data_IF_820438863095
#
_entry.id   IF_820438863095
#
_cell.length_a   1.000
_cell.length_b   1.000
_cell.length_c   1.000
_cell.angle_alpha   90.00
_cell.angle_beta   90.00
_cell.angle_gamma   90.00
#
_symmetry.space_group_name_H-M   'P 1'
#
loop_
_entity.id
_entity.type
_entity.pdbx_description
1 polymer ?
#
# COMPACT_ATOMS: atom_id res chain seq x y z
N UNK A 1 6.51 15.88 -17.31
CA UNK A 1 7.00 14.48 -16.36
C UNK A 1 6.63 15.42 -14.99
N UNK A 2 5.30 14.87 -14.64
CA UNK A 2 5.08 15.62 -12.93
C UNK A 2 5.91 14.75 -12.42
N UNK A 3 6.14 15.93 -10.90
CA UNK A 3 6.83 15.84 -10.20
C UNK A 3 6.67 14.42 -9.38
N UNK A 4 7.38 12.90 -9.22
CA UNK A 4 6.79 11.89 -8.22
C UNK A 4 6.68 12.41 -6.88
N UNK A 5 5.34 11.86 -6.81
CA UNK A 5 4.53 12.81 -5.89
C UNK A 5 5.19 11.88 -4.23
N UNK A 6 5.85 11.09 -4.56
CA UNK A 6 6.69 10.67 -3.59
C UNK A 6 8.29 10.72 -3.48
N UNK A 7 9.07 10.87 -2.93
CA UNK A 7 10.45 10.96 -2.90
C UNK A 7 11.06 9.78 -1.65
N UNK A 8 11.88 8.63 -2.00
CA UNK A 8 13.01 7.77 -0.97
C UNK A 8 14.09 9.01 -0.95
N UNK A 9 14.32 8.84 0.32
CA UNK A 9 15.82 9.70 1.02
C UNK A 9 17.31 8.88 0.91
N UNK A 10 17.89 9.30 0.39
CA UNK A 10 19.50 8.29 0.87
C UNK A 10 19.72 8.52 1.63
N UNK A 11 19.43 6.99 2.96
CA UNK A 11 20.10 7.00 3.91
C UNK A 11 21.74 6.15 4.27
N UNK A 12 22.58 6.57 3.14
CA UNK A 12 23.41 5.54 2.77
C UNK A 12 24.25 5.66 3.93
N UNK A 13 24.96 7.49 4.07
CA UNK A 13 25.42 7.61 5.32
C UNK A 13 25.16 7.14 6.72
N UNK A 14 23.81 6.74 7.01
CA UNK A 14 23.36 6.26 8.17
C UNK A 14 23.73 4.87 8.48
N UNK A 15 23.73 4.57 7.37
CA UNK A 15 23.62 2.50 7.70
C UNK A 15 24.57 2.12 7.95
N UNK A 16 24.32 1.19 9.21
CA UNK A 16 25.16 0.24 10.27
C UNK A 16 25.15 -0.99 10.63
N UNK A 17 24.32 -1.50 9.91
CA UNK A 17 24.20 -3.13 9.92
C UNK A 17 23.77 -3.76 8.37
N UNK A 18 24.18 -5.05 8.08
CA UNK A 18 23.67 -5.48 6.85
C UNK A 18 22.35 -6.00 7.09
N UNK A 19 21.55 -6.61 6.04
CA UNK A 19 20.69 -6.93 5.99
C UNK A 19 20.52 -8.40 6.41
N UNK A 20 21.40 -8.84 7.15
CA UNK A 20 20.96 -10.47 8.16
C UNK A 20 20.51 -10.41 9.50
N UNK A 21 20.74 -8.74 10.26
CA UNK A 21 19.82 -8.12 11.36
C UNK A 21 17.88 -8.61 11.13
N UNK A 22 17.60 -9.07 9.59
CA UNK A 22 16.20 -9.24 9.71
C UNK A 22 15.77 -10.06 9.92
N UNK A 23 16.79 -11.19 10.08
CA UNK A 23 16.70 -12.40 10.23
C UNK A 23 16.32 -13.00 8.79
N UNK A 24 15.66 -14.42 9.06
CA UNK A 24 15.02 -15.29 7.53
C UNK A 24 15.96 -15.68 6.79
N UNK A 25 15.57 -16.62 5.92
CA UNK A 25 16.26 -16.94 4.70
C UNK A 25 16.60 -15.50 3.65
N UNK A 26 17.84 -15.44 3.10
CA UNK A 26 18.40 -14.38 2.19
C UNK A 26 17.23 -13.97 1.80
N UNK A 27 16.35 -14.70 0.68
CA UNK A 27 15.49 -14.09 -0.17
C UNK A 27 13.86 -13.72 0.43
N UNK A 28 13.76 -13.91 1.90
CA UNK A 28 12.96 -12.94 2.45
C UNK A 28 13.35 -11.66 3.30
N UNK A 29 14.80 -11.23 2.68
CA UNK A 29 15.05 -10.07 3.15
C UNK A 29 15.00 -8.74 2.17
N UNK A 30 14.28 -8.01 2.23
CA UNK A 30 13.97 -6.77 1.44
C UNK A 30 14.48 -5.39 1.32
N UNK A 31 15.83 -5.71 0.34
CA UNK A 31 17.05 -4.36 0.07
C UNK A 31 16.74 -3.77 -1.29
N UNK A 32 17.80 -2.37 -1.67
CA UNK A 32 17.44 -2.11 -2.60
C UNK A 32 16.57 -1.17 -2.91
N UNK A 33 16.24 -0.89 -3.99
CA UNK A 33 14.68 -0.16 -4.45
C UNK A 33 13.76 -0.94 -3.85
N UNK A 34 12.62 -0.38 -3.59
CA UNK A 34 11.58 -1.69 -3.17
C UNK A 34 10.22 -0.61 -3.57
N UNK A 35 9.13 -1.07 -4.06
CA UNK A 35 8.03 -0.58 -3.95
C UNK A 35 6.95 -1.37 -2.69
N UNK A 36 6.46 -0.62 -1.81
CA UNK A 36 5.30 -1.11 -0.93
C UNK A 36 4.06 -0.30 -0.85
N UNK A 37 3.09 -1.11 -1.13
CA UNK A 37 2.06 -0.22 -1.31
C UNK A 37 1.81 0.55 -2.45
N UNK A 38 2.64 0.30 -3.39
CA UNK A 38 2.79 1.43 -4.82
C UNK A 38 4.02 2.58 -4.29
N UNK A 39 4.33 3.13 -3.16
CA UNK A 39 4.67 3.47 -2.80
C UNK A 39 6.86 3.57 -2.94
N UNK A 40 7.28 3.97 -3.41
CA UNK A 40 9.03 3.97 -3.54
C UNK A 40 10.16 3.80 -2.13
N UNK A 41 10.72 3.16 -1.73
CA UNK A 41 11.75 3.25 -0.74
C UNK A 41 13.00 2.57 -1.45
N UNK A 42 14.02 3.35 -1.01
CA UNK A 42 15.65 2.95 -1.35
C UNK A 42 16.19 2.59 0.01
N UNK A 43 16.42 1.15 0.14
CA UNK A 43 17.36 0.56 0.95
C UNK A 43 18.26 0.22 1.01
N UNK A 44 19.14 0.03 2.04
CA UNK A 44 20.52 -0.28 1.45
C UNK A 44 20.82 -1.65 1.35
N UNK A 45 22.24 -2.16 0.89
CA UNK A 45 22.43 -3.18 0.07
C UNK A 45 23.33 -3.99 1.04
N UNK A 46 22.63 -5.62 0.86
CA UNK A 46 24.21 -6.57 1.67
C UNK A 46 24.28 -6.53 3.28
N UNK A 47 25.88 -5.53 3.35
CA UNK A 47 26.22 -5.82 4.08
C UNK A 47 26.09 -4.12 5.21
N UNK A 48 25.44 -3.46 4.24
CA UNK A 48 25.09 -2.02 5.20
C UNK A 48 23.77 -1.18 4.40
N UNK A 49 22.65 -2.00 4.77
CA UNK A 49 21.33 -2.52 4.90
C UNK A 49 20.52 -1.40 5.32
N UNK A 50 20.75 -1.33 6.74
CA UNK A 50 19.86 -0.35 7.48
C UNK A 50 20.23 0.24 8.91
N UNK A 51 20.06 1.17 9.59
CA UNK A 51 20.54 1.46 10.51
C UNK A 51 19.45 1.23 11.70
N UNK A 52 20.39 0.29 12.55
CA UNK A 52 19.78 -0.25 14.05
C UNK A 52 20.51 0.37 14.96
N UNK A 53 19.20 0.19 15.75
CA UNK A 53 19.56 1.19 17.08
C UNK A 53 19.06 -0.12 18.36
N UNK A 54 19.31 0.15 19.65
CA UNK A 54 19.49 -0.54 20.77
C UNK A 54 20.90 -1.27 20.43
N UNK A 55 20.36 -2.58 21.43
CA UNK A 55 21.65 -3.55 21.99
C UNK A 55 22.33 -4.18 19.91
N UNK A 56 23.36 -4.19 20.16
CA UNK A 56 24.68 -4.09 18.83
C UNK A 56 24.26 -3.07 18.01
N UNK A 57 23.49 -1.98 18.21
CA UNK A 57 23.31 -0.78 17.13
C UNK A 57 23.77 0.59 17.86
N UNK A 58 23.32 1.43 17.55
CA UNK A 58 23.14 3.05 17.74
C UNK A 58 21.91 2.97 19.09
N UNK A 59 23.01 3.80 20.14
CA UNK A 59 22.44 4.17 21.70
C UNK A 59 22.30 5.65 21.67
N UNK A 60 22.86 6.41 20.95
CA UNK A 60 23.14 7.67 20.93
C UNK A 60 22.10 7.92 20.10
N UNK A 61 21.02 9.11 19.89
CA UNK A 61 20.38 10.04 19.43
C UNK A 61 21.09 9.99 17.61
N UNK A 62 20.29 9.77 16.52
CA UNK A 62 20.64 10.02 15.23
C UNK A 62 19.33 11.13 14.76
N UNK A 63 20.30 12.32 13.91
CA UNK A 63 19.58 13.53 13.24
C UNK A 63 19.73 12.96 12.00
N UNK A 64 18.86 13.14 10.69
CA UNK A 64 18.79 12.29 9.74
C UNK A 64 18.61 14.22 9.37
N UNK A 65 19.17 14.64 8.03
CA UNK A 65 18.58 15.79 7.61
C UNK A 65 17.64 15.08 6.47
N UNK A 66 16.87 16.77 5.93
CA UNK A 66 15.71 16.39 5.49
C UNK A 66 16.01 17.36 4.49
N UNK A 67 15.51 18.46 5.01
CA UNK A 67 15.63 20.12 3.99
C UNK A 67 14.70 20.12 3.24
N UNK A 68 13.75 19.64 3.53
CA UNK A 68 12.53 19.44 2.08
C UNK A 68 10.66 19.92 2.81
N UNK A 69 10.37 20.52 2.40
CA UNK A 69 8.89 20.48 2.21
C UNK A 69 8.39 19.21 2.08
N UNK A 70 7.71 19.01 2.84
CA UNK A 70 6.90 17.32 2.52
C UNK A 70 5.21 17.40 3.41
N UNK A 71 4.40 16.89 2.78
CA UNK A 71 3.23 16.46 3.51
C UNK A 71 2.80 15.58 4.34
N UNK A 72 4.18 14.63 4.24
CA UNK A 72 3.88 13.10 5.02
C UNK A 72 5.77 12.65 4.72
N UNK A 73 5.83 12.24 6.30
CA UNK A 73 7.21 11.44 6.13
C UNK A 73 6.69 9.84 6.72
N UNK A 74 6.84 9.04 5.41
CA UNK A 74 6.91 7.62 5.44
C UNK A 74 7.93 6.94 6.12
N UNK A 75 8.19 6.18 7.37
CA UNK A 75 9.04 4.96 7.26
C UNK A 75 8.76 3.62 7.38
N UNK A 76 10.02 2.98 6.85
CA UNK A 76 9.67 1.98 6.73
C UNK A 76 10.45 1.42 8.06
N UNK A 77 10.54 0.45 9.28
CA UNK A 77 11.00 0.34 10.06
C UNK A 77 10.32 -0.87 10.98
N UNK A 78 11.14 -1.75 11.48
CA UNK A 78 10.63 -2.56 12.55
C UNK A 78 11.58 -2.90 14.00
N UNK A 79 10.88 -3.23 15.13
CA UNK A 79 11.11 -4.12 15.89
C UNK A 79 12.39 -5.19 16.24
N UNK A 80 13.36 -5.56 16.70
CA UNK A 80 13.74 -6.91 16.35
C UNK A 80 13.86 -7.61 17.84
N UNK A 81 12.45 -8.24 17.98
CA UNK A 81 13.03 -9.36 19.22
C UNK A 81 10.98 -8.27 19.98
N UNK A 82 9.96 -9.43 19.98
CA UNK A 82 8.97 -8.44 20.66
C UNK A 82 8.84 -9.59 22.38
N UNK A 83 8.54 -8.94 22.87
CA UNK A 83 7.97 -10.09 24.00
C UNK A 83 6.68 -10.18 24.08
N UNK A 84 5.44 -9.21 23.32
CA UNK A 84 4.39 -9.61 23.61
C UNK A 84 3.98 -10.73 24.03
N UNK A 85 3.78 -11.64 22.62
CA UNK A 85 3.18 -13.20 22.94
C UNK A 85 3.96 -13.74 24.16
N UNK A 86 5.07 -13.46 25.41
CA UNK A 86 5.86 -13.79 26.38
C UNK A 86 4.69 -12.77 27.49
N UNK A 87 3.42 -12.32 27.17
CA UNK A 87 3.01 -12.05 28.20
C UNK A 87 3.74 -10.39 28.68
N UNK A 88 4.65 -9.73 27.74
CA UNK A 88 4.98 -8.27 27.91
C UNK A 88 4.11 -7.18 27.81
N UNK A 89 4.31 -6.14 28.17
CA UNK A 89 2.94 -4.57 28.33
C UNK A 89 3.35 -4.60 26.87
N UNK A 90 1.85 -4.13 25.66
CA UNK A 90 1.44 -3.45 24.95
C UNK A 90 1.94 -2.39 25.27
N UNK A 91 1.91 -1.28 24.22
CA UNK A 91 2.61 -0.03 23.99
C UNK A 91 3.92 0.51 24.53
N UNK A 92 5.02 -0.58 25.02
CA UNK A 92 5.96 -0.05 25.13
C UNK A 92 6.64 0.90 23.99
N UNK A 93 7.43 1.94 24.91
CA UNK A 93 8.24 3.00 24.25
C UNK A 93 9.66 2.90 23.68
N UNK A 94 9.88 2.32 21.92
CA UNK A 94 10.68 1.61 21.36
C UNK A 94 11.60 3.19 21.26
N UNK A 95 11.09 4.19 20.56
CA UNK A 95 11.98 5.50 20.61
C UNK A 95 11.04 6.65 20.28
N UNK A 96 11.70 7.93 20.57
CA UNK A 96 11.12 9.36 20.22
C UNK A 96 11.54 9.79 18.75
N UNK A 97 10.77 10.23 18.15
CA UNK A 97 11.03 10.64 16.84
C UNK A 97 10.50 12.51 17.22
N UNK A 98 11.79 13.03 16.59
CA UNK A 98 11.09 14.26 16.60
C UNK A 98 11.54 15.46 15.37
N UNK A 99 10.19 15.96 14.61
CA UNK A 99 10.85 16.60 13.28
C UNK A 99 11.11 18.17 13.67
N UNK A 100 12.03 18.66 13.54
CA UNK A 100 12.21 19.65 13.28
C UNK A 100 11.51 20.72 11.87
N UNK A 101 11.06 21.45 11.91
CA UNK A 101 11.57 22.64 10.90
C UNK A 101 12.08 23.72 10.89
N UNK A 102 12.12 24.23 9.73
CA UNK A 102 13.35 25.16 9.16
C UNK A 102 12.90 26.63 10.26
N UNK A 103 11.27 26.68 10.79
CA UNK A 103 10.96 27.96 11.67
C UNK A 103 11.19 28.12 12.79
N UNK A 104 11.65 26.56 13.46
CA UNK A 104 12.41 26.33 14.55
C UNK A 104 10.56 25.61 15.20
N UNK A 105 9.67 25.14 15.13
CA UNK A 105 9.17 24.04 15.29
C UNK A 105 9.54 22.75 15.27
N UNK A 106 8.79 21.90 16.35
CA UNK A 106 9.38 20.78 16.64
C UNK A 106 8.23 19.95 16.81
N UNK A 107 7.70 18.62 16.59
CA UNK A 107 7.38 18.25 16.53
C UNK A 107 7.35 16.41 17.14
N UNK A 108 7.38 16.57 18.59
CA UNK A 108 7.79 14.85 19.32
C UNK A 108 6.78 13.88 19.08
N UNK A 109 7.12 12.69 18.60
CA UNK A 109 6.38 11.55 18.88
C UNK A 109 6.69 10.51 19.19
N UNK A 110 5.66 9.80 20.06
CA UNK A 110 6.60 8.27 21.00
C UNK A 110 6.13 7.09 19.35
N UNK A 111 7.18 6.46 19.52
CA UNK A 111 7.18 5.49 18.60
C UNK A 111 6.92 4.13 19.33
N UNK A 112 5.73 3.23 19.54
CA UNK A 112 5.45 2.00 20.55
C UNK A 112 5.26 0.86 19.93
N UNK A 113 5.64 -0.48 20.80
CA UNK A 113 5.72 -1.35 19.90
C UNK A 113 4.11 -1.50 20.25
N UNK A 114 3.87 -2.23 18.90
CA UNK A 114 2.72 -2.54 18.00
C UNK A 114 1.34 -1.20 18.25
N UNK A 115 1.63 -0.30 18.12
CA UNK A 115 1.09 0.72 17.46
C UNK A 115 2.18 1.38 16.09
N UNK A 116 3.13 2.22 16.09
CA UNK A 116 3.30 2.80 15.03
C UNK A 116 4.75 1.52 14.55
N UNK A 117 5.31 0.85 15.68
CA UNK A 117 6.15 0.01 15.11
C UNK A 117 6.17 -1.41 15.57
N UNK A 118 6.52 -2.69 14.74
CA UNK A 118 6.18 -3.98 15.57
C UNK A 118 7.50 -4.93 15.28
N UNK A 119 7.63 -5.96 15.18
CA UNK A 119 8.09 -7.00 15.24
C UNK A 119 7.48 -8.17 14.13
N UNK A 120 7.82 -8.84 12.75
CA UNK A 120 7.28 -9.81 12.53
C UNK A 120 5.68 -10.08 12.91
N UNK A 121 4.59 -9.57 12.46
CA UNK A 121 3.25 -9.87 12.77
C UNK A 121 3.38 -11.46 12.36
N UNK A 122 2.81 -12.11 13.85
CA UNK A 122 1.57 -13.70 13.82
C UNK A 122 0.31 -13.05 13.74
N UNK A 123 -0.52 -14.33 13.32
CA UNK A 123 -1.95 -13.95 13.27
C UNK A 123 -2.58 -13.11 14.49
N UNK A 124 -3.33 -11.99 14.02
CA UNK A 124 -3.51 -10.96 14.89
C UNK A 124 -2.94 -9.71 15.26
N UNK A 125 -1.85 -10.45 14.95
CA UNK A 125 -0.44 -9.26 14.93
C UNK A 125 -0.19 -8.36 15.39
N UNK A 126 -0.85 -7.15 14.24
CA UNK A 126 -0.81 -6.11 13.35
C UNK A 126 -0.63 -4.67 14.32
N UNK A 127 0.60 -4.13 13.52
CA UNK A 127 0.60 -2.83 14.43
C UNK A 127 -1.00 -1.78 14.47
N UNK A 128 -0.79 -1.42 14.90
CA UNK A 128 -2.25 -0.10 14.81
C UNK A 128 -2.24 0.67 14.32
N UNK A 129 -1.12 1.41 14.25
CA UNK A 129 -1.00 2.64 13.47
C UNK A 129 -0.10 2.50 12.23
N UNK A 130 0.03 1.18 12.09
CA UNK A 130 1.00 1.10 10.55
C UNK A 130 0.21 -0.03 9.86
N UNK A 131 1.15 0.34 8.75
CA UNK A 131 0.82 -1.24 7.36
C UNK A 131 1.92 -1.80 7.11
N UNK A 132 1.47 -3.54 7.34
CA UNK A 132 2.50 -4.10 6.47
C UNK A 132 3.05 -3.50 5.18
N UNK A 133 4.49 -4.29 5.03
CA UNK A 133 5.40 -4.13 3.80
C UNK A 133 4.38 -4.80 2.80
N UNK A 134 3.73 -5.71 2.72
CA UNK A 134 3.06 -6.30 1.63
C UNK A 134 1.47 -5.69 1.38
N UNK A 135 0.86 -5.31 0.96
CA UNK A 135 -0.60 -5.18 0.50
C UNK A 135 -1.52 -6.47 0.61
N UNK A 136 -2.98 -5.71 0.75
CA UNK A 136 -3.99 -7.13 0.45
C UNK A 136 -3.79 -7.71 -0.87
N UNK A 137 -4.75 -8.41 -1.45
CA UNK A 137 -4.49 -9.41 -2.52
C UNK A 137 -5.53 -9.84 -2.74
N UNK A 138 -5.91 -10.37 -3.94
CA UNK A 138 -6.35 -11.39 -4.42
C UNK A 138 -6.38 -12.53 -4.53
N UNK A 139 -7.14 -13.54 -3.74
CA UNK A 139 -6.70 -14.93 -4.92
C UNK A 139 -6.99 -15.28 -6.10
N UNK A 140 -6.52 -16.56 -6.82
CA UNK A 140 -6.51 -16.99 -8.13
C UNK A 140 -7.59 -16.86 -8.53
N UNK A 141 -8.40 -16.35 -9.27
CA UNK A 141 -9.98 -16.46 -9.56
C UNK A 141 -10.31 -17.40 -9.89
N UNK A 142 -9.40 -17.96 -11.28
CA UNK A 142 -9.95 -18.90 -12.16
C UNK A 142 -9.74 -19.98 -11.16
N UNK A 143 -9.06 -20.57 -10.41
CA UNK A 143 -7.93 -21.82 -10.28
C UNK A 143 -7.71 -21.98 -8.54
N UNK A 144 -7.16 -22.81 -8.11
CA UNK A 144 -6.91 -23.09 -6.88
C UNK A 144 -6.51 -24.28 -6.20
N UNK A 145 -6.24 -24.46 -4.86
CA UNK A 145 -6.45 -25.82 -4.45
C UNK A 145 -7.07 -26.05 -3.65
N UNK A 146 -7.83 -27.49 -4.15
CA UNK A 146 -9.36 -27.53 -3.48
C UNK A 146 -9.29 -27.61 -1.59
N UNK A 147 -8.21 -27.61 -1.23
CA UNK A 147 -7.91 -28.30 0.18
C UNK A 147 -7.61 -26.34 0.84
N UNK A 148 -7.91 -25.54 -0.08
CA UNK A 148 -8.30 -23.78 0.20
C UNK A 148 -9.66 -23.69 0.23
N UNK A 149 -10.57 -24.41 0.21
CA UNK A 149 -12.30 -23.91 -0.47
C UNK A 149 -12.61 -23.21 0.30
N UNK A 150 -12.43 -23.30 1.74
CA UNK A 150 -12.90 -22.67 3.05
C UNK A 150 -12.13 -20.90 2.66
N UNK A 151 -10.80 -20.84 2.94
CA UNK A 151 -10.01 -19.62 2.85
C UNK A 151 -10.26 -18.78 1.86
N UNK A 152 -10.73 -19.36 0.24
CA UNK A 152 -10.98 -19.21 -0.92
C UNK A 152 -12.31 -18.45 -1.06
N UNK A 153 -13.40 -18.56 0.08
CA UNK A 153 -14.71 -18.10 0.54
C UNK A 153 -14.57 -16.35 0.80
N UNK A 154 -13.33 -16.19 0.96
CA UNK A 154 -13.62 -14.04 1.22
C UNK A 154 -12.63 -14.09 0.12
N UNK A 155 -12.53 -14.76 -0.68
CA UNK A 155 -11.60 -14.75 -2.19
C UNK A 155 -10.41 -13.11 -2.32
N UNK A 156 -10.15 -12.64 -0.79
CA UNK A 156 -8.98 -11.80 -0.35
C UNK A 156 -7.74 -12.76 0.14
N UNK A 157 -6.37 -11.81 -0.12
CA UNK A 157 -5.35 -12.29 1.36
C UNK A 157 -5.15 -11.23 1.97
N UNK A 158 -4.52 -10.90 2.98
CA UNK A 158 -4.21 -10.17 4.26
C UNK A 158 -3.03 -9.75 3.94
N UNK A 159 -2.81 -8.68 3.67
CA UNK A 159 -1.34 -8.30 3.60
C UNK A 159 -0.54 -8.58 4.97
N UNK A 160 0.77 -8.91 4.75
CA UNK A 160 1.66 -9.36 6.23
C UNK A 160 2.81 -8.60 5.96
N UNK A 161 3.35 -8.15 7.15
CA UNK A 161 4.74 -7.55 7.03
C UNK A 161 5.55 -8.69 6.45
N UNK A 162 6.36 -8.87 5.71
CA UNK A 162 7.75 -9.53 5.21
C UNK A 162 9.23 -9.35 5.84
N UNK A 163 9.40 -7.38 5.69
CA UNK A 163 10.78 -7.51 6.62
C UNK A 163 9.99 -6.25 7.16
N UNK A 164 9.06 -4.96 7.37
CA UNK A 164 8.60 -4.62 7.69
C UNK A 164 7.10 -3.70 7.87
N UNK A 165 6.99 -2.67 8.86
CA UNK A 165 6.13 -1.72 9.27
C UNK A 165 6.25 -0.36 8.61
N UNK A 166 5.02 -0.03 7.96
CA UNK A 166 5.22 1.41 7.45
C UNK A 166 4.41 1.92 8.29
N UNK A 167 4.97 3.11 8.79
CA UNK A 167 4.06 4.11 9.77
C UNK A 167 4.84 5.67 8.64
N UNK A 168 3.57 5.98 9.57
CA UNK A 168 3.82 7.74 8.49
C UNK A 168 3.54 9.11 9.53
N UNK A 169 3.95 9.88 9.65
CA UNK A 169 3.60 11.00 10.14
C UNK A 169 3.32 12.44 9.02
N UNK A 170 2.20 12.63 9.43
CA UNK A 170 1.27 13.91 8.49
C UNK A 170 2.01 15.29 9.17
N UNK A 171 3.33 15.77 8.39
CA UNK A 171 3.36 17.57 8.33
C UNK A 171 1.75 18.27 8.67
N UNK A 172 1.86 18.99 10.07
CA UNK A 172 0.87 19.81 10.03
C UNK A 172 0.65 21.12 9.47
N UNK A 173 2.17 21.53 9.11
CA UNK A 173 3.00 22.65 8.02
C UNK A 173 3.60 22.57 6.86
N UNK A 174 3.15 21.49 6.12
CA UNK A 174 3.97 21.40 4.94
C UNK A 174 4.55 22.25 4.22
N UNK A 175 4.31 23.81 3.77
CA UNK A 175 4.96 24.63 3.51
C UNK A 175 6.13 24.84 4.13
N UNK A 176 5.97 24.66 5.30
CA UNK A 176 7.46 24.99 5.80
C UNK A 176 8.30 23.39 5.69
N UNK A 177 9.62 23.85 5.42
CA UNK A 177 10.60 22.48 4.88
C UNK A 177 10.65 21.93 6.48
N UNK A 178 10.80 20.68 6.69
CA UNK A 178 11.46 20.21 7.51
C UNK A 178 12.68 19.77 7.41
N UNK A 179 13.61 20.43 8.56
CA UNK A 179 14.88 20.76 8.51
C UNK A 179 15.36 19.50 8.89
N UNK A 180 14.81 18.49 9.78
CA UNK A 180 15.30 17.21 10.03
C UNK A 180 14.56 16.22 11.09
N UNK A 181 14.27 15.20 10.62
CA UNK A 181 13.98 13.88 11.76
C UNK A 181 15.52 13.54 13.00
N UNK A 182 15.11 13.79 13.56
CA UNK A 182 16.20 13.00 15.22
C UNK A 182 15.57 11.62 15.97
N UNK A 183 16.12 10.92 15.36
CA UNK A 183 15.48 9.52 16.32
C UNK A 183 16.38 9.32 17.59
N UNK A 184 15.43 9.16 18.47
CA UNK A 184 15.84 8.91 19.94
C UNK A 184 15.54 7.59 20.51
N UNK A 185 16.72 6.59 20.81
CA UNK A 185 15.97 5.59 21.02
C UNK A 185 15.98 4.92 22.30
N UNK A 186 14.86 4.56 22.85
CA UNK A 186 14.59 4.35 24.47
C UNK A 186 14.82 2.52 24.63
N UNK A 187 15.94 1.47 24.17
CA UNK A 187 16.45 0.70 24.67
C UNK A 187 15.99 -0.84 24.45
N UNK A 188 14.71 -0.41 23.71
CA UNK A 188 14.23 -1.92 22.83
C UNK A 188 15.61 -1.97 21.42
N UNK A 189 15.63 -3.33 20.35
CA UNK A 189 16.30 -3.45 19.79
C UNK A 189 15.26 -2.60 18.45
N UNK A 190 15.48 -2.20 17.53
CA UNK A 190 14.64 -2.04 16.62
C UNK A 190 15.61 -1.40 15.13
N UNK A 191 15.07 -1.29 14.15
CA UNK A 191 16.06 -0.70 12.55
C UNK A 191 14.68 0.18 11.82
N UNK A 192 15.43 1.34 11.37
CA UNK A 192 14.82 2.14 10.25
C UNK A 192 15.75 1.66 9.16
N UNK A 193 15.24 1.09 7.72
CA UNK A 193 15.39 0.49 6.70
C UNK A 193 15.27 1.89 5.64
N UNK A 194 14.45 2.26 5.65
CA UNK A 194 13.68 3.68 4.26
C UNK A 194 13.23 4.62 5.27
N UNK A 195 13.32 5.67 4.56
CA UNK A 195 12.19 7.07 4.76
C UNK A 195 12.10 7.90 3.47
N UNK A 196 10.52 7.66 2.94
CA UNK A 196 10.30 8.32 1.65
C UNK A 196 9.29 9.43 2.10
N UNK A 197 9.50 10.81 1.34
CA UNK A 197 8.79 12.25 1.75
C UNK A 197 7.34 11.27 0.60
N UNK A 198 6.23 12.11 1.18
CA UNK A 198 4.96 12.16 0.58
C UNK A 198 5.12 14.09 0.26
N UNK A 199 5.36 14.32 -1.22
CA UNK A 199 5.70 15.41 -1.92
C UNK A 199 4.11 16.44 -2.11
N UNK A 200 2.98 15.53 -1.71
CA UNK A 200 0.81 16.01 -2.05
C UNK A 200 0.48 15.79 -0.83
N UNK A 201 -0.44 16.56 -1.08
CA UNK A 201 -1.85 16.94 0.13
C UNK A 201 -2.58 16.07 -0.10
N UNK A 202 -2.00 14.63 0.56
CA UNK A 202 -2.94 13.41 0.76
C UNK A 202 -2.81 12.31 2.12
N UNK A 203 -3.45 11.19 2.31
CA UNK A 203 -2.57 10.46 3.25
C UNK A 203 -1.94 9.17 2.62
N UNK A 204 -0.86 8.54 2.43
CA UNK A 204 0.38 7.96 1.62
C UNK A 204 -0.76 6.54 1.74
N UNK A 205 -1.34 5.86 2.63
CA UNK A 205 -2.04 4.50 2.46
C UNK A 205 -3.67 4.75 2.47
N UNK A 206 -4.51 3.75 1.29
CA UNK A 206 -5.76 3.99 1.47
C UNK A 206 -6.64 3.40 2.67
N UNK A 207 -7.61 4.70 3.19
CA UNK A 207 -8.21 4.39 4.37
C UNK A 207 -10.24 4.46 3.74
N UNK A 208 -9.97 4.89 2.55
CA UNK A 208 -12.03 4.92 2.16
C UNK A 208 -12.23 3.13 2.00
N UNK A 209 -13.20 2.94 1.95
CA UNK A 209 -14.42 2.04 1.53
C UNK A 209 -14.02 1.93 0.45
N UNK A 210 -14.12 0.55 -0.39
CA UNK A 210 -14.13 0.72 -1.56
C UNK A 210 -15.54 0.58 -1.88
N UNK A 211 -15.35 1.49 -3.66
CA UNK A 211 -16.76 2.17 -3.98
C UNK A 211 -16.78 1.42 -5.15
N UNK A 212 -17.94 1.02 -5.72
CA UNK A 212 -18.20 0.39 -7.25
C UNK A 212 -18.01 1.03 -8.26
N UNK A 213 -16.79 0.52 -9.17
CA UNK A 213 -16.56 1.10 -10.39
C UNK A 213 -16.82 0.68 -11.41
N UNK A 214 -18.34 0.85 -12.34
CA UNK A 214 -18.53 0.42 -13.81
C UNK A 214 -17.31 0.89 -14.88
N UNK A 215 -16.89 -0.26 -15.26
CA UNK A 215 -15.89 -0.22 -16.74
C UNK A 215 -16.67 -0.36 -17.61
N UNK A 216 -16.54 0.48 -18.59
CA UNK A 216 -17.49 -0.10 -20.03
C UNK A 216 -16.59 0.61 -20.97
N UNK A 217 -15.75 -1.03 -21.86
CA UNK A 217 -14.93 -0.97 -23.20
C UNK A 217 -15.39 -0.65 -24.37
N UNK A 218 -14.86 0.24 -25.04
CA UNK A 218 -15.58 1.12 -25.78
C UNK A 218 -15.33 0.53 -27.34
N UNK A 219 -13.85 -0.35 -26.95
CA UNK A 219 -13.70 -1.12 -28.26
C UNK A 219 -15.08 -2.57 -28.61
N UNK A 220 -15.81 -2.88 -29.64
CA UNK A 220 -16.72 -3.49 -29.49
C UNK A 220 -16.13 -4.73 -29.67
N UNK A 221 -14.98 -4.96 -30.47
CA UNK A 221 -14.19 -6.38 -30.41
C UNK A 221 -14.20 -7.01 -29.00
N UNK A 222 -13.24 -5.96 -28.35
CA UNK A 222 -13.10 -6.42 -26.81
C UNK A 222 -14.30 -6.39 -26.17
N UNK A 223 -15.17 -5.49 -25.78
CA UNK A 223 -15.86 -5.52 -25.15
C UNK A 223 -16.90 -6.58 -24.80
N UNK A 224 -17.05 -7.72 -26.92
CA UNK A 224 -17.74 -8.63 -26.59
C UNK A 224 -16.57 -10.15 -26.58
N UNK A 225 -15.27 -10.34 -25.93
CA UNK A 225 -14.38 -10.85 -25.39
C UNK A 225 -15.64 -11.94 -24.47
N UNK A 226 -15.24 -13.05 -24.01
CA UNK A 226 -15.80 -13.76 -22.85
C UNK A 226 -14.71 -13.65 -22.27
N UNK A 227 -15.67 -13.36 -20.80
CA UNK A 227 -14.70 -13.05 -19.28
C UNK A 227 -14.14 -14.44 -19.18
N UNK A 228 -12.94 -14.36 -19.02
CA UNK A 228 -12.81 -16.08 -19.11
C UNK A 228 -10.92 -15.91 -18.83
N UNK A 229 -10.60 -17.06 -18.47
CA UNK A 229 -8.85 -16.70 -17.61
C UNK A 229 -8.05 -17.28 -19.24
N UNK A 230 -7.40 -15.88 -18.86
CA UNK A 230 -6.36 -16.02 -20.16
C UNK A 230 -6.33 -14.62 -20.82
N UNK A 231 -5.65 -14.19 -22.19
CA UNK A 231 -6.08 -13.15 -22.51
C UNK A 231 -7.72 -12.29 -22.56
N UNK A 232 -8.59 -12.73 -22.20
CA UNK A 232 -9.56 -11.82 -21.93
C UNK A 232 -10.11 -11.70 -20.53
N UNK A 233 -9.25 -12.20 -19.44
CA UNK A 233 -9.29 -11.65 -17.96
C UNK A 233 -9.41 -10.59 -17.70
N UNK A 234 -10.51 -9.82 -17.77
CA UNK A 234 -10.33 -8.09 -17.48
C UNK A 234 -10.21 -8.16 -16.10
N UNK A 235 -9.20 -7.20 -15.54
CA UNK A 235 -8.57 -7.30 -14.24
C UNK A 235 -8.58 -5.36 -13.99
N UNK A 236 -8.65 -5.04 -13.03
CA UNK A 236 -8.07 -3.88 -12.28
C UNK A 236 -7.46 -3.64 -11.35
N UNK A 237 -5.82 -3.37 -11.77
CA UNK A 237 -4.52 -2.79 -11.32
C UNK A 237 -4.50 -1.68 -10.41
N UNK A 238 -4.19 -1.80 -9.50
CA UNK A 238 -4.14 -0.52 -8.71
C UNK A 238 -2.77 -0.29 -8.09
N UNK A 239 -2.03 0.87 -8.19
CA UNK A 239 -0.27 0.72 -7.21
C UNK A 239 -0.48 1.35 -6.16
N UNK A 240 -1.33 2.09 -5.79
CA UNK A 240 -1.51 2.61 -4.11
C UNK A 240 -3.00 2.63 -4.04
N UNK A 241 -3.06 1.22 -4.06
CA UNK A 241 -4.84 0.49 -3.49
C UNK A 241 -4.93 -0.40 -3.79
N UNK A 242 -5.87 -1.42 -3.54
CA UNK A 242 -6.77 -2.30 -3.58
C UNK A 242 -7.43 -2.32 -4.62
N UNK A 243 -7.94 -3.43 -5.68
CA UNK A 243 -9.01 -3.97 -6.38
C UNK A 243 -9.93 -4.91 -6.14
N UNK A 244 -11.23 -5.33 -6.44
CA UNK A 244 -11.56 -6.66 -6.45
C UNK A 244 -11.94 -7.14 -7.65
N UNK A 245 -12.08 -8.20 -7.64
CA UNK A 245 -12.35 -8.98 -9.03
C UNK A 245 -13.41 -7.82 -10.05
N UNK A 246 -13.22 -7.91 -11.55
CA UNK A 246 -14.04 -7.30 -12.48
C UNK A 246 -15.11 -8.54 -12.37
N UNK A 247 -16.45 -8.02 -11.98
CA UNK A 247 -17.54 -8.62 -12.42
C UNK A 247 -18.38 -8.22 -13.48
N UNK A 248 -19.31 -8.92 -14.48
CA UNK A 248 -20.04 -8.20 -15.43
C UNK A 248 -21.31 -7.81 -15.14
N UNK A 249 -21.52 -6.63 -15.46
CA UNK A 249 -23.10 -6.06 -15.41
C UNK A 249 -24.00 -6.23 -16.60
N UNK A 250 -25.22 -6.36 -16.12
CA UNK A 250 -26.31 -6.59 -17.53
C UNK A 250 -25.73 -5.79 -18.92
N UNK A 251 -25.90 -6.29 -20.16
CA UNK A 251 -26.14 -5.60 -21.13
C UNK A 251 -27.12 -4.27 -21.23
N UNK A 252 -28.36 -4.85 -20.61
CA UNK A 252 -29.90 -3.70 -20.80
C UNK A 252 -29.69 -2.67 -20.30
N UNK A 253 -30.65 -1.91 -20.09
CA UNK A 253 -30.48 -0.98 -19.79
C UNK A 253 -31.43 -0.89 -18.44
N UNK A 254 -31.36 -0.31 -17.29
CA UNK A 254 -32.17 -0.61 -16.15
C UNK A 254 -33.62 -0.27 -16.18
N UNK A 255 -34.34 0.66 -17.18
CA UNK A 255 -35.20 0.96 -17.40
C UNK A 255 -36.13 -0.21 -18.39
N UNK A 256 -35.36 -0.88 -19.22
CA UNK A 256 -35.62 -2.00 -19.89
C UNK A 256 -36.00 -3.35 -18.47
N UNK A 257 -35.30 -3.73 -17.70
CA UNK A 257 -35.01 -4.63 -16.68
C UNK A 257 -36.68 -4.18 -15.89
N UNK A 258 -37.15 -2.65 -15.50
CA UNK A 258 -38.24 -2.73 -14.55
C UNK A 258 -39.24 -2.70 -15.27
N UNK A 259 -39.40 -2.33 -16.86
CA UNK A 259 -40.22 -3.05 -17.41
C UNK A 259 -40.57 -4.15 -17.87
N UNK A 260 -39.81 -4.87 -17.78
CA UNK A 260 -40.25 -6.45 -18.01
C UNK A 260 -41.02 -7.34 -17.67
N UNK A 261 -41.65 -7.65 -18.39
CA UNK A 261 -43.00 -8.98 -17.14
C UNK A 261 -42.19 -10.31 -16.29
N UNK A 262 -41.23 -10.03 -16.16
CA UNK A 262 -40.65 -10.70 -15.48
C UNK A 262 -39.58 -10.28 -14.85
N UNK A 263 -39.43 -8.79 -14.49
CA UNK A 263 -38.41 -8.16 -13.51
C UNK A 263 -38.60 -8.76 -12.15
N UNK A 264 -37.43 -8.58 -11.84
CA UNK A 264 -37.77 -9.49 -10.51
C UNK A 264 -37.19 -10.92 -10.48
N UNK A 265 -37.13 -11.64 -11.30
CA UNK A 265 -36.73 -13.12 -11.92
C UNK A 265 -35.26 -13.72 -12.12
N UNK A 266 -34.81 -12.56 -12.08
CA UNK A 266 -33.81 -12.06 -13.07
C UNK A 266 -33.40 -11.91 -14.20
N UNK A 267 -32.22 -12.04 -14.47
CA UNK A 267 -31.87 -11.29 -16.14
C UNK A 267 -31.01 -12.23 -16.68
N UNK A 268 -31.04 -12.05 -18.02
CA UNK A 268 -29.96 -12.60 -19.02
C UNK A 268 -28.73 -12.62 -18.46
N UNK A 269 -28.03 -13.07 -17.98
CA UNK A 269 -26.23 -13.81 -17.88
C UNK A 269 -25.67 -12.60 -19.11
N UNK A 270 -24.84 -11.57 -18.60
CA UNK A 270 -23.65 -11.10 -19.46
C UNK A 270 -22.27 -11.63 -19.81
N UNK A 271 -22.13 -12.99 -20.66
CA UNK A 271 -21.06 -13.37 -20.55
C UNK A 271 -19.63 -12.84 -21.33
N UNK A 272 -20.00 -11.61 -20.99
CA UNK A 272 -18.47 -10.61 -21.98
C UNK A 272 -17.47 -9.82 -21.09
N UNK A 273 -16.76 -9.35 -21.55
CA UNK A 273 -15.93 -8.23 -20.78
C UNK A 273 -16.59 -6.50 -20.16
N UNK A 274 -17.79 -6.68 -20.68
CA UNK A 274 -18.40 -5.17 -20.69
C UNK A 274 -19.64 -5.18 -21.14
N UNK A 275 -20.89 -4.38 -20.26
CA UNK A 275 -19.90 -3.64 -19.40
C UNK A 275 -19.88 -4.70 -17.55
N UNK A 276 -18.74 -4.10 -17.03
CA UNK A 276 -18.29 -4.75 -15.82
C UNK A 276 -18.50 -3.77 -14.83
N UNK A 277 -18.18 -4.28 -13.62
CA UNK A 277 -17.47 -3.24 -12.13
C UNK A 277 -16.54 -3.81 -11.48
N UNK A 278 -15.77 -2.88 -10.70
CA UNK A 278 -15.14 -3.56 -9.72
C UNK A 278 -15.32 -2.31 -8.27
N UNK A 279 -15.06 -3.27 -7.38
CA UNK A 279 -14.50 -2.62 -6.38
C UNK A 279 -13.27 -2.26 -5.82
N UNK A 280 -13.30 -0.76 -5.91
CA UNK A 280 -11.92 -0.23 -5.70
C UNK A 280 -11.80 1.16 -4.69
N UNK A 281 -10.49 0.63 -3.88
CA UNK A 281 -10.00 1.43 -2.89
C UNK A 281 -8.56 2.05 -3.27
N UNK A 282 -8.42 3.51 -3.59
CA UNK A 282 -6.88 4.14 -4.01
C UNK A 282 -6.83 5.58 -2.97
N UNK A 283 -5.85 5.30 -2.86
CA UNK A 283 -5.14 7.08 -2.60
C UNK A 283 -5.61 7.96 -3.92
N UNK A 284 -5.98 9.40 -4.11
CA UNK A 284 -6.18 10.17 -5.01
C UNK A 284 -4.84 10.05 -6.68
N UNK A 285 -3.63 9.96 -5.74
CA UNK A 285 -2.77 10.21 -6.77
C UNK A 285 -2.39 8.83 -7.72
N UNK A 286 -3.14 7.78 -7.10
CA UNK A 286 -3.06 6.33 -7.52
C UNK A 286 -3.47 6.34 -9.13
N UNK A 287 -2.89 4.77 -9.58
CA UNK A 287 -3.14 5.07 -11.12
C UNK A 287 -4.44 3.55 -10.96
N UNK A 288 -5.07 3.51 -11.61
CA UNK A 288 -6.11 2.58 -11.80
C UNK A 288 -5.99 2.12 -13.35
N UNK A 289 -5.13 0.52 -13.76
CA UNK A 289 -4.93 0.10 -15.48
C UNK A 289 -5.79 -1.06 -15.00
N UNK A 290 -6.54 -1.06 -16.33
CA UNK A 290 -7.64 -1.62 -17.10
C UNK A 290 -6.63 -2.54 -17.71
N UNK A 291 -6.92 -3.86 -17.92
CA UNK A 291 -6.15 -4.61 -17.74
C UNK A 291 -7.21 -5.83 -18.80
N UNK A 292 -6.46 -6.53 -19.90
CA UNK A 292 -6.92 -7.48 -20.88
C UNK A 292 -6.22 -8.89 -20.42
N UNK A 293 -5.81 -9.80 -19.51
CA UNK A 293 -4.62 -10.76 -19.02
C UNK A 293 -3.61 -9.53 -18.44
N UNK A 294 -2.36 -10.17 -19.35
CA UNK A 294 -1.57 -9.13 -18.75
C UNK A 294 -1.60 -7.43 -19.26
N UNK A 295 -2.13 -7.44 -20.60
CA UNK A 295 -1.52 -6.44 -21.45
C UNK A 295 -3.17 -5.02 -20.38
N UNK A 296 -2.38 -4.16 -20.25
CA UNK A 296 -2.68 -3.03 -19.76
C UNK A 296 -3.56 -1.62 -21.15
N UNK A 297 -5.36 -2.27 -21.19
CA UNK A 297 -5.87 -1.58 -22.53
C UNK A 297 -5.74 0.20 -21.84
N UNK A 298 -5.79 0.58 -20.99
CA UNK A 298 -5.65 2.27 -20.64
C UNK A 298 -6.02 1.90 -18.98
N UNK A 299 -5.18 3.32 -18.85
CA UNK A 299 -5.10 4.05 -16.89
C UNK A 299 -5.33 5.26 -17.25
N UNK A 300 -6.26 5.39 -16.14
CA UNK A 300 -6.61 6.70 -15.38
C UNK A 300 -6.19 7.15 -14.07
N UNK A 301 -6.32 8.04 -13.64
CA UNK A 301 -6.05 8.53 -12.34
C UNK A 301 -7.09 8.39 -11.28
N UNK A 302 -6.70 7.82 -10.46
CA UNK A 302 -7.98 7.65 -9.06
C UNK A 302 -9.02 9.04 -8.89
N UNK A 303 -8.30 9.73 -8.25
CA UNK A 303 -8.83 11.42 -8.05
C UNK A 303 -9.73 11.72 -9.24
N UNK A 304 -9.24 11.44 -10.54
CA UNK A 304 -9.86 12.34 -11.79
C UNK A 304 -11.40 10.95 -11.64
N UNK A 305 -10.98 9.79 -11.33
CA UNK A 305 -12.68 9.18 -11.17
C UNK A 305 -13.21 9.23 -9.80
N UNK A 306 -12.58 9.85 -8.78
CA UNK A 306 -13.28 10.55 -7.65
C UNK A 306 -14.52 11.79 -8.20
N UNK A 307 -13.63 12.61 -8.67
CA UNK A 307 -14.40 13.61 -9.49
C UNK A 307 -15.67 13.52 -10.27
N UNK A 308 -15.61 12.23 -10.89
CA UNK A 308 -16.89 11.64 -11.77
C UNK A 308 -16.16 10.65 -12.99
N UNK A 309 -17.11 10.42 -13.73
CA UNK A 309 -16.76 9.35 -14.73
C UNK A 309 -15.68 9.97 -15.81
N UNK A 310 -15.05 8.90 -15.97
CA UNK A 310 -13.36 9.46 -17.16
C UNK A 310 -13.86 8.54 -18.10
N UNK A 311 -13.64 9.17 -19.31
CA UNK A 311 -13.79 8.97 -20.79
C UNK A 311 -12.53 9.06 -21.62
N UNK A 312 -12.59 7.92 -21.85
CA UNK A 312 -10.83 7.90 -22.46
C UNK A 312 -11.69 7.11 -23.73
N UNK A 313 -10.37 7.35 -25.12
CA UNK A 313 -10.43 6.56 -26.25
C UNK A 313 -10.97 4.96 -26.08
N UNK A 314 -10.78 4.54 -24.99
CA UNK A 314 -10.40 3.06 -24.82
C UNK A 314 -11.15 2.03 -24.28
N UNK A 315 -11.80 3.24 -22.76
CA UNK A 315 -12.73 3.55 -22.11
C UNK A 315 -13.62 4.17 -20.92
N UNK A 316 -14.63 3.86 -20.58
CA UNK A 316 -15.07 4.73 -19.59
C UNK A 316 -15.03 3.99 -18.28
N UNK A 317 -14.73 4.93 -17.33
CA UNK A 317 -14.37 4.60 -16.31
C UNK A 317 -15.01 5.56 -15.02
#
# INVERSE_FOLDING_TARGET
MAPHAYLPLDLSAYYNAGAEVLGGPPDARLVGDQVFHGLPFRIGEADRAVTLFGRDGRSAPLTIAINREAHAVILAHRVLGSRLLAGGPLGEPVATYTFRLSDGAEYQVPIRERFEIADLPSFGQLPFLARPDQKNGLQARWSGPFSASGSRQMESTQGWSRAYCLWFWMNPTPDVPIQSLEIVPRGQRFLVAAITLGLTHEEPFSRDAMVPVRIDLKDPTLADLPLAPGPSDLKVDIDRGVASYAYQLPRGAADEFLNDGFAGWGEAQNPSCSPAYAEVSAIPSATVAIKLGEKTIESVRWGDVLDGPVETDMVRV
#
